data_IF_338874932781
#
_entry.id   IF_338874932781
#
_cell.length_a   1.000
_cell.length_b   1.000
_cell.length_c   1.000
_cell.angle_alpha   90.00
_cell.angle_beta   90.00
_cell.angle_gamma   90.00
#
_symmetry.space_group_name_H-M   'P 1'
#
loop_
_entity.id
_entity.type
_entity.pdbx_description
1 polymer ?
#
# COMPACT_ATOMS: atom_id res chain seq x y z
N UNK A 1 15.08 8.10 -39.90
CA UNK A 1 15.85 7.31 -38.64
C UNK A 1 15.17 7.63 -36.93
N UNK A 2 14.05 8.12 -37.13
CA UNK A 2 12.89 9.01 -36.15
C UNK A 2 12.12 7.54 -35.42
N UNK A 3 11.89 6.71 -35.99
CA UNK A 3 11.50 5.56 -35.29
C UNK A 3 12.28 4.80 -34.30
N UNK A 4 13.37 4.74 -34.14
CA UNK A 4 13.76 4.12 -32.77
C UNK A 4 14.21 4.65 -32.12
N UNK A 5 14.05 6.05 -31.72
CA UNK A 5 14.16 7.05 -30.82
C UNK A 5 12.72 7.32 -30.48
N UNK A 6 11.52 6.65 -30.43
CA UNK A 6 10.50 6.75 -29.97
C UNK A 6 10.25 5.56 -29.18
N UNK A 7 10.54 4.27 -29.74
CA UNK A 7 10.65 2.74 -29.23
C UNK A 7 11.12 3.10 -27.52
N UNK A 8 12.50 3.54 -28.20
CA UNK A 8 13.76 4.06 -26.70
C UNK A 8 13.14 5.01 -25.70
N UNK A 9 12.36 5.71 -26.03
CA UNK A 9 11.23 6.32 -24.83
C UNK A 9 10.61 5.71 -24.61
N UNK A 10 9.62 5.04 -25.04
CA UNK A 10 8.59 4.26 -24.25
C UNK A 10 9.15 3.13 -23.19
N UNK A 11 10.08 2.65 -24.06
CA UNK A 11 10.82 1.37 -23.31
C UNK A 11 11.36 2.44 -21.69
N UNK A 12 12.04 3.32 -21.89
CA UNK A 12 12.73 4.12 -20.55
C UNK A 12 11.38 4.20 -20.05
N UNK A 13 10.24 5.17 -20.58
CA UNK A 13 9.22 5.46 -19.69
C UNK A 13 8.84 4.23 -18.59
N UNK A 14 8.85 2.92 -19.39
CA UNK A 14 8.42 1.82 -18.57
C UNK A 14 9.74 1.38 -17.72
N UNK A 15 10.18 1.25 -17.61
CA UNK A 15 11.00 0.97 -16.81
C UNK A 15 11.39 1.69 -15.52
N UNK A 16 11.35 3.56 -15.76
CA UNK A 16 10.87 4.15 -14.98
C UNK A 16 9.62 4.20 -13.84
N UNK A 17 8.60 3.68 -14.40
CA UNK A 17 7.53 3.47 -13.77
C UNK A 17 7.38 2.20 -13.02
N UNK A 18 8.15 1.19 -13.62
CA UNK A 18 8.29 -0.11 -12.97
C UNK A 18 9.33 0.44 -11.82
N UNK A 19 10.54 0.97 -11.52
CA UNK A 19 11.64 1.24 -10.64
C UNK A 19 10.99 2.63 -9.67
N UNK A 20 9.52 3.40 -10.03
CA UNK A 20 8.83 4.08 -9.29
C UNK A 20 7.73 3.30 -8.38
N UNK A 21 7.41 2.42 -9.32
CA UNK A 21 6.72 1.31 -8.05
C UNK A 21 6.96 0.60 -6.96
N UNK A 22 7.86 0.27 -7.39
CA UNK A 22 9.33 -0.22 -6.19
C UNK A 22 9.62 0.32 -5.33
N UNK A 23 10.33 1.73 -5.51
CA UNK A 23 10.30 2.81 -4.70
C UNK A 23 9.39 2.95 -3.75
N UNK A 24 8.07 3.26 -4.05
CA UNK A 24 7.00 3.84 -3.70
C UNK A 24 6.58 2.60 -2.52
N UNK A 25 6.96 1.45 -2.57
CA UNK A 25 6.98 0.24 -2.32
C UNK A 25 7.83 -0.13 -1.22
N UNK A 26 8.75 -0.01 -1.59
CA UNK A 26 10.04 0.40 -0.33
C UNK A 26 9.62 1.12 0.77
N UNK A 27 9.96 2.54 0.02
CA UNK A 27 8.98 3.50 1.31
C UNK A 27 7.85 3.42 2.25
N UNK A 28 6.82 2.78 1.63
CA UNK A 28 5.67 2.10 2.26
C UNK A 28 5.93 1.14 3.36
N UNK A 29 6.64 0.44 3.01
CA UNK A 29 7.21 -0.79 3.74
C UNK A 29 8.11 -0.46 4.72
N UNK A 30 8.97 0.83 4.61
CA UNK A 30 9.87 1.23 5.96
C UNK A 30 9.07 1.72 6.60
N UNK A 31 7.91 2.92 6.58
CA UNK A 31 7.01 3.49 6.93
C UNK A 31 6.22 2.67 7.95
N UNK A 32 5.08 1.58 7.29
CA UNK A 32 4.61 0.63 7.97
C UNK A 32 5.44 -0.18 8.80
N UNK A 33 7.33 -0.67 8.97
CA UNK A 33 7.33 -1.45 10.01
C UNK A 33 8.11 -0.38 10.70
N UNK A 34 8.16 0.80 10.76
CA UNK A 34 8.52 1.59 12.00
C UNK A 34 7.20 2.19 12.93
N UNK A 35 6.13 2.29 11.95
CA UNK A 35 5.06 2.39 12.78
C UNK A 35 4.27 1.46 13.45
N UNK A 36 4.42 0.18 12.89
CA UNK A 36 3.90 -0.75 13.90
C UNK A 36 4.47 -1.51 14.71
N UNK A 37 6.00 -1.31 14.40
CA UNK A 37 6.89 -1.90 15.66
C UNK A 37 6.62 -1.08 17.09
N UNK A 38 6.62 0.34 16.83
CA UNK A 38 6.36 1.37 17.93
C UNK A 38 4.71 1.24 18.35
N UNK A 39 4.18 0.63 17.74
CA UNK A 39 2.96 0.19 18.43
C UNK A 39 2.60 -1.11 19.24
N UNK A 40 3.14 -2.41 18.03
CA UNK A 40 2.87 -3.36 18.41
C UNK A 40 3.95 -4.15 19.32
N UNK A 41 5.22 -4.02 19.53
CA UNK A 41 6.31 -4.53 20.03
C UNK A 41 6.83 -3.63 20.96
N UNK A 42 6.15 -4.31 22.17
CA UNK A 42 6.89 -3.79 23.84
C UNK A 42 7.64 -4.46 24.38
N UNK A 43 8.94 -5.53 23.85
CA UNK A 43 9.85 -6.75 24.35
C UNK A 43 10.22 -7.41 23.08
N UNK A 44 11.81 -7.19 23.01
CA UNK A 44 12.42 -7.83 22.06
C UNK A 44 12.91 -9.14 22.44
N UNK A 45 11.97 -9.78 21.77
CA UNK A 45 12.24 -11.04 22.01
C UNK A 45 13.07 -12.09 20.86
N UNK A 46 13.20 -13.52 20.85
CA UNK A 46 13.67 -14.06 20.03
C UNK A 46 12.69 -14.80 18.38
N UNK A 47 11.25 -14.19 18.98
CA UNK A 47 10.57 -14.70 18.00
C UNK A 47 9.20 -13.64 18.64
N UNK A 48 8.93 -13.20 17.81
CA UNK A 48 6.93 -12.65 17.82
C UNK A 48 6.21 -13.48 18.29
N UNK A 49 5.85 -12.73 19.70
CA UNK A 49 4.59 -13.46 20.42
C UNK A 49 3.30 -13.85 19.47
N UNK A 50 1.76 -14.27 20.06
CA UNK A 50 0.70 -14.43 19.34
C UNK A 50 0.15 -13.11 19.34
N UNK A 51 0.22 -12.46 20.43
CA UNK A 51 -0.44 -10.82 20.42
C UNK A 51 0.44 -10.10 19.76
N UNK A 52 1.65 -10.55 19.48
CA UNK A 52 2.24 -9.25 18.70
C UNK A 52 1.94 -9.65 17.05
N UNK A 53 2.37 -10.82 17.01
CA UNK A 53 1.40 -11.62 15.22
C UNK A 53 0.46 -10.68 14.95
N UNK A 54 -0.31 -10.75 15.71
CA UNK A 54 -2.38 -10.31 15.86
C UNK A 54 -2.19 -8.83 15.53
N UNK A 55 -1.39 -8.18 16.04
CA UNK A 55 -0.96 -6.56 16.56
C UNK A 55 -0.56 -6.55 15.30
N UNK A 56 0.73 -7.21 14.55
CA UNK A 56 0.98 -6.10 13.43
C UNK A 56 -0.02 -6.51 12.21
N UNK A 57 -0.49 -7.82 12.09
CA UNK A 57 -1.93 -7.77 10.81
C UNK A 57 -2.95 -6.84 10.88
N UNK A 58 -3.24 -6.87 12.07
CA UNK A 58 -4.30 -5.72 12.21
C UNK A 58 -3.87 -4.40 12.23
N UNK A 59 -2.38 -3.35 12.14
CA UNK A 59 -1.94 -2.73 12.49
C UNK A 59 -1.89 -2.00 10.99
N UNK A 60 -1.07 -3.09 9.87
CA UNK A 60 -1.20 -2.73 8.48
C UNK A 60 -2.53 -2.50 8.17
N UNK A 61 -3.64 -3.79 8.02
CA UNK A 61 -4.95 -3.62 7.72
C UNK A 61 -5.53 -2.77 8.10
N UNK A 62 -5.77 -2.17 9.43
CA UNK A 62 -6.58 -1.18 9.80
C UNK A 62 -5.95 0.49 9.39
N UNK A 63 -4.69 0.49 8.71
CA UNK A 63 -4.13 1.96 7.88
C UNK A 63 -5.17 1.81 6.84
N UNK A 64 -5.09 0.50 5.69
CA UNK A 64 -5.83 0.15 4.60
C UNK A 64 -7.16 0.47 4.65
N UNK A 65 -7.86 0.54 5.68
CA UNK A 65 -9.11 0.41 5.95
C UNK A 65 -9.60 1.96 6.03
N UNK A 66 -8.62 2.61 6.92
CA UNK A 66 -8.66 3.74 7.44
C UNK A 66 -8.57 5.03 6.24
N UNK A 67 -7.40 4.63 5.38
CA UNK A 67 -7.05 5.69 4.57
C UNK A 67 -7.95 5.56 3.30
N UNK A 68 -8.71 4.27 3.04
CA UNK A 68 -9.99 3.85 2.02
C UNK A 68 -10.74 4.63 1.91
N UNK A 69 -11.49 4.51 3.35
CA UNK A 69 -12.89 5.44 4.32
C UNK A 69 -12.53 7.13 4.40
N UNK A 70 -11.32 7.69 4.34
CA UNK A 70 -11.25 8.84 4.34
C UNK A 70 -10.60 9.45 2.93
N UNK A 71 -10.13 8.72 1.93
CA UNK A 71 -10.15 9.18 0.75
C UNK A 71 -11.74 9.15 0.40
N UNK A 72 -12.31 8.23 0.27
CA UNK A 72 -13.68 8.36 -0.10
C UNK A 72 -14.25 9.45 0.67
N UNK A 73 -14.69 9.81 1.96
CA UNK A 73 -14.99 11.03 2.61
C UNK A 73 -14.66 12.39 1.85
N UNK A 74 -13.22 12.14 1.77
CA UNK A 74 -12.76 13.56 1.11
C UNK A 74 -13.11 14.02 -0.11
N UNK A 75 -12.91 12.66 -0.96
CA UNK A 75 -13.01 12.94 -2.41
C UNK A 75 -14.50 12.79 -2.70
N UNK A 76 -15.65 12.61 -1.61
CA UNK A 76 -16.85 12.79 -1.44
C UNK A 76 -17.72 13.93 -1.48
N UNK A 77 -16.95 14.86 -1.79
CA UNK A 77 -17.98 16.45 -2.65
C UNK A 77 -17.51 16.55 -3.96
N UNK A 78 -17.47 15.41 -4.62
CA UNK A 78 -17.84 15.06 -6.16
C UNK A 78 -17.97 13.44 -6.42
N UNK A 79 -19.39 13.83 -6.68
CA UNK A 79 -19.68 12.37 -7.41
C UNK A 79 -19.93 11.22 -6.34
N UNK A 80 -21.30 10.58 -6.95
CA UNK A 80 -21.65 9.59 -6.12
C UNK A 80 -21.49 8.25 -6.98
N UNK A 81 -22.19 7.25 -6.16
CA UNK A 81 -21.78 5.79 -6.36
C UNK A 81 -22.28 5.25 -7.80
N UNK A 82 -21.55 4.80 -8.68
CA UNK A 82 -21.79 3.97 -9.26
C UNK A 82 -20.55 2.70 -9.48
N UNK A 83 -20.25 2.10 -9.18
CA UNK A 83 -19.65 0.71 -9.11
C UNK A 83 -19.79 -0.51 -8.22
N UNK A 84 -20.51 -1.34 -8.63
CA UNK A 84 -21.01 -2.69 -8.23
C UNK A 84 -19.55 -3.57 -7.38
N UNK A 85 -19.86 -3.23 -6.39
CA UNK A 85 -19.19 -4.19 -5.31
C UNK A 85 -19.07 -5.33 -5.33
N UNK A 86 -18.87 -6.28 -6.45
CA UNK A 86 -18.15 -7.46 -6.16
C UNK A 86 -17.37 -7.89 -4.78
N UNK A 87 -18.36 -8.25 -4.00
CA UNK A 87 -18.03 -8.89 -2.28
C UNK A 87 -17.83 -10.06 -2.86
N UNK A 88 -16.62 -10.21 -3.07
CA UNK A 88 -16.05 -11.61 -2.88
C UNK A 88 -14.46 -11.84 -3.44
N UNK A 89 -13.69 -11.30 -2.65
CA UNK A 89 -12.32 -11.15 -1.63
C UNK A 89 -11.93 -10.82 -0.54
N UNK A 90 -11.98 -11.79 0.48
CA UNK A 90 -11.47 -12.28 1.71
C UNK A 90 -10.93 -11.24 2.27
N UNK A 91 -11.17 -10.01 3.22
CA UNK A 91 -10.49 -9.50 4.15
C UNK A 91 -9.62 -10.43 4.89
N UNK A 92 -8.98 -11.49 4.62
CA UNK A 92 -7.71 -12.24 4.85
C UNK A 92 -7.60 -13.49 3.83
#
# INVERSE_FOLDING_TARGET
MDGIKQEEALELQRLLQERQSLSIFEEATLHYTSLCFDKCIGRIGTKLDSSEQTCLSNCVERFFDVSESVLYHIAGSADGPNQGQEKGGSFF
#
